data_IF_168264466619
#
_entry.id   IF_168264466619
#
_cell.length_a   1.000
_cell.length_b   1.000
_cell.length_c   1.000
_cell.angle_alpha   90.00
_cell.angle_beta   90.00
_cell.angle_gamma   90.00
#
_symmetry.space_group_name_H-M   'P 1'
#
loop_
_entity.id
_entity.type
_entity.pdbx_description
1 polymer ?
#
# COMPACT_ATOMS: atom_id res chain seq x y z
N UNK A 1 -36.14 -11.97 2.65
CA UNK A 1 -34.48 -11.25 3.94
C UNK A 1 -33.11 -10.93 2.56
N UNK A 2 -33.78 -9.94 1.84
CA UNK A 2 -33.20 -9.73 0.26
C UNK A 2 -33.21 -8.22 -0.24
N UNK A 3 -33.29 -7.42 1.05
CA UNK A 3 -33.14 -5.95 0.59
C UNK A 3 -32.27 -5.10 0.73
N UNK A 4 -30.92 -5.40 1.36
CA UNK A 4 -29.59 -4.38 1.95
C UNK A 4 -28.46 -4.47 0.89
N UNK A 5 -28.77 -5.66 -0.27
CA UNK A 5 -27.86 -5.42 -1.57
C UNK A 5 -28.21 -4.83 -2.57
N UNK A 6 -29.53 -4.73 -2.69
CA UNK A 6 -30.57 -4.24 -3.97
C UNK A 6 -30.73 -2.85 -3.48
N UNK A 7 -30.76 -2.22 -2.41
CA UNK A 7 -30.62 -0.79 -1.92
C UNK A 7 -29.40 0.00 -2.20
N UNK A 8 -28.53 -0.58 -2.02
CA UNK A 8 -27.37 0.35 -2.23
C UNK A 8 -26.84 -0.03 -3.83
N UNK A 9 -27.51 -0.81 -4.67
CA UNK A 9 -27.34 -1.36 -6.17
C UNK A 9 -28.11 0.00 -6.88
N UNK A 10 -29.65 -0.01 -6.14
CA UNK A 10 -30.08 1.27 -6.84
C UNK A 10 -30.09 2.83 -6.15
N UNK A 11 -29.18 2.79 -5.07
CA UNK A 11 -28.95 3.97 -4.87
C UNK A 11 -27.94 4.16 -5.78
N UNK A 12 -26.75 3.68 -6.11
CA UNK A 12 -25.46 3.94 -7.06
C UNK A 12 -26.21 4.54 -8.96
N UNK A 13 -27.17 3.73 -9.01
CA UNK A 13 -27.99 4.01 -10.58
C UNK A 13 -28.72 5.24 -10.66
N UNK A 14 -29.08 5.62 -9.61
CA UNK A 14 -29.81 6.69 -9.70
C UNK A 14 -29.12 8.14 -9.36
N UNK A 15 -27.62 7.92 -8.70
CA UNK A 15 -26.95 8.80 -9.07
C UNK A 15 -26.57 9.31 -10.26
N UNK A 16 -26.32 7.80 -11.57
CA UNK A 16 -25.58 7.65 -12.52
C UNK A 16 -26.76 8.69 -13.51
N UNK A 17 -27.51 8.13 -13.58
CA UNK A 17 -28.90 8.70 -14.10
C UNK A 17 -28.88 10.52 -14.21
N UNK A 18 -28.89 10.84 -13.06
CA UNK A 18 -28.54 12.20 -12.78
C UNK A 18 -27.30 13.45 -13.68
N UNK A 19 -26.18 12.38 -14.17
CA UNK A 19 -24.92 12.98 -14.17
C UNK A 19 -24.53 13.01 -16.04
N UNK A 20 -25.43 12.50 -16.82
CA UNK A 20 -24.87 12.54 -18.46
C UNK A 20 -24.00 12.13 -19.04
N UNK A 21 -23.68 12.53 -20.32
CA UNK A 21 -23.03 11.33 -21.01
C UNK A 21 -21.80 11.62 -21.82
N UNK A 22 -20.92 11.86 -20.76
CA UNK A 22 -19.72 12.01 -21.63
C UNK A 22 -18.91 10.05 -21.31
N UNK A 23 -19.22 9.68 -22.20
CA UNK A 23 -19.32 7.71 -22.16
C UNK A 23 -18.31 7.73 -22.62
N UNK A 24 -16.85 7.51 -22.16
CA UNK A 24 -15.94 7.16 -22.31
C UNK A 24 -15.57 6.42 -20.93
N UNK A 25 -16.70 6.02 -20.02
CA UNK A 25 -16.58 5.57 -18.87
C UNK A 25 -17.13 4.11 -18.55
N UNK A 26 -17.27 3.45 -19.81
CA UNK A 26 -18.09 2.19 -19.78
C UNK A 26 -16.90 1.17 -19.89
N UNK A 27 -15.75 1.05 -20.04
CA UNK A 27 -15.03 -0.24 -19.70
C UNK A 27 -14.39 -0.24 -18.09
N UNK A 28 -14.68 1.17 -17.52
CA UNK A 28 -14.38 1.78 -16.60
C UNK A 28 -15.27 1.76 -15.37
N UNK A 29 -16.36 1.53 -15.36
CA UNK A 29 -17.48 1.80 -14.06
C UNK A 29 -17.74 0.47 -13.29
N UNK A 30 -17.39 -0.70 -13.97
CA UNK A 30 -17.64 -2.05 -12.93
C UNK A 30 -16.23 -1.79 -12.68
N UNK A 31 -14.84 -1.90 -12.99
CA UNK A 31 -13.71 -2.12 -12.37
C UNK A 31 -13.49 -0.96 -11.77
N UNK A 32 -14.08 0.35 -11.55
CA UNK A 32 -13.58 1.34 -10.40
C UNK A 32 -14.73 0.70 -9.88
N UNK A 33 -16.16 0.53 -9.28
CA UNK A 33 -16.71 -0.15 -8.76
C UNK A 33 -16.33 -1.53 -7.79
N UNK A 34 -15.73 -1.95 -8.64
CA UNK A 34 -14.94 -3.12 -7.74
C UNK A 34 -13.35 -2.57 -7.37
N UNK A 35 -12.60 -1.60 -7.90
CA UNK A 35 -11.66 -1.14 -6.76
C UNK A 35 -12.15 -0.17 -6.25
N UNK A 36 -12.97 0.37 -6.13
CA UNK A 36 -13.29 1.45 -4.86
C UNK A 36 -14.05 0.55 -4.05
N UNK A 37 -15.01 -0.66 -4.57
CA UNK A 37 -15.02 -2.08 -3.14
C UNK A 37 -14.23 -2.11 -2.54
N UNK A 38 -12.83 -2.50 -3.43
CA UNK A 38 -11.67 -3.34 -2.86
C UNK A 38 -10.81 -2.41 -1.62
N UNK A 39 -11.13 -1.08 -2.31
CA UNK A 39 -9.92 0.04 -1.60
C UNK A 39 -10.84 -0.11 -0.27
N UNK A 40 -12.45 0.07 -0.32
CA UNK A 40 -13.33 0.43 1.14
C UNK A 40 -12.78 -0.76 1.82
N UNK A 41 -12.37 -2.10 1.18
CA UNK A 41 -12.31 -3.14 2.06
C UNK A 41 -10.09 -2.93 2.68
N UNK A 42 -9.82 -2.62 1.69
CA UNK A 42 -8.60 -2.46 2.22
C UNK A 42 -8.65 -1.15 3.30
N UNK A 43 -9.87 -0.46 3.09
CA UNK A 43 -9.46 0.54 3.99
C UNK A 43 -9.89 -0.04 5.67
N UNK A 44 -11.02 -0.99 5.89
CA UNK A 44 -10.84 -1.74 7.26
C UNK A 44 -10.17 -2.46 7.40
N UNK A 45 -9.33 -2.98 6.39
CA UNK A 45 -8.64 -4.09 6.59
C UNK A 45 -7.50 -4.25 5.54
N UNK A 46 -6.02 -3.46 5.99
CA UNK A 46 -5.41 -3.54 5.15
C UNK A 46 -4.34 -4.78 4.52
N UNK A 47 -5.05 -5.87 5.12
CA UNK A 47 -4.39 -7.28 5.09
C UNK A 47 -5.50 -7.75 3.65
N UNK A 48 -6.42 -7.31 3.36
CA UNK A 48 -7.08 -7.65 2.26
C UNK A 48 -6.92 -7.66 0.95
N UNK A 49 -5.51 -7.15 0.69
CA UNK A 49 -4.19 -7.16 -0.42
C UNK A 49 -3.65 -8.37 -0.48
N UNK A 50 -3.70 -9.19 0.40
CA UNK A 50 -3.26 -11.10 0.51
C UNK A 50 -4.40 -11.54 -0.68
N UNK A 51 -5.41 -11.29 -0.71
CA UNK A 51 -6.84 -11.79 -1.22
C UNK A 51 -6.96 -11.09 -3.26
N UNK A 52 -5.91 -10.02 -3.41
CA UNK A 52 -6.15 -9.23 -4.57
C UNK A 52 -5.42 -10.52 -5.58
N UNK A 53 -5.56 -10.29 -6.52
CA UNK A 53 -4.90 -10.32 -8.21
C UNK A 53 -4.13 -10.04 -8.80
N UNK A 54 -3.56 -10.34 -9.40
CA UNK A 54 -1.89 -9.87 -9.30
C UNK A 54 -1.98 -8.24 -10.00
N UNK A 55 -3.11 -7.64 -10.70
CA UNK A 55 -3.44 -6.68 -11.54
C UNK A 55 -3.41 -5.41 -10.21
N UNK A 56 -4.04 -6.18 -8.80
CA UNK A 56 -4.72 -5.22 -8.25
C UNK A 56 -3.17 -5.26 -6.98
N UNK A 57 -2.59 -6.05 -6.60
CA UNK A 57 -1.34 -6.40 -6.26
C UNK A 57 -0.14 -5.46 -6.88
N UNK A 58 0.03 -4.83 -8.09
CA UNK A 58 0.09 -4.23 -9.14
C UNK A 58 -0.12 -2.84 -9.51
N UNK A 59 -1.01 -2.35 -8.94
CA UNK A 59 -1.83 -1.29 -8.66
C UNK A 59 -1.57 -0.50 -7.35
N UNK A 60 -0.17 0.75 -7.99
CA UNK A 60 0.15 1.46 -7.42
C UNK A 60 -0.62 2.10 -6.00
N UNK A 61 -1.57 2.74 -6.54
CA UNK A 61 -2.58 3.33 -5.62
C UNK A 61 -3.19 2.67 -4.50
N UNK A 62 -3.99 1.36 -4.89
CA UNK A 62 -4.23 0.29 -4.03
C UNK A 62 -3.27 -0.48 -2.86
N UNK A 63 -2.31 -0.46 -3.34
CA UNK A 63 -0.92 -0.90 -2.29
C UNK A 63 -0.83 0.43 -1.50
N UNK A 64 -0.27 1.31 -1.90
CA UNK A 64 -0.28 2.54 -0.96
C UNK A 64 -1.10 2.96 -0.20
N UNK A 65 -2.55 2.49 -0.51
CA UNK A 65 -3.80 2.85 0.46
C UNK A 65 -3.61 1.76 1.57
N UNK A 66 -3.48 0.23 0.91
CA UNK A 66 -3.06 -1.05 2.19
C UNK A 66 -2.13 -0.47 3.10
N UNK A 67 -0.81 -0.49 2.74
CA UNK A 67 0.78 -0.14 3.15
C UNK A 67 0.10 0.89 4.49
N UNK A 68 -0.55 2.17 3.83
CA UNK A 68 -0.71 3.33 4.82
C UNK A 68 -2.04 2.61 6.34
N UNK A 69 -2.43 1.86 6.42
CA UNK A 69 -3.35 1.27 7.05
C UNK A 69 -2.63 0.18 7.63
N UNK A 70 -1.58 -0.98 7.53
CA UNK A 70 -1.08 -1.73 7.88
C UNK A 70 0.11 -1.93 7.01
N UNK A 71 1.39 -1.56 7.94
CA UNK A 71 2.91 -0.98 6.79
C UNK A 71 3.00 -2.66 6.44
N UNK A 72 2.82 -3.68 7.33
CA UNK A 72 3.46 -4.82 6.83
C UNK A 72 2.78 -5.46 5.37
N UNK A 73 1.27 -5.01 4.88
CA UNK A 73 0.27 -5.13 3.54
C UNK A 73 1.60 -5.13 2.18
N UNK A 74 2.76 -4.22 2.40
CA UNK A 74 3.61 -4.51 1.61
C UNK A 74 4.43 -5.69 1.18
N UNK A 75 3.87 -6.59 2.35
CA UNK A 75 4.67 -8.15 1.58
C UNK A 75 3.64 -8.87 0.17
N UNK A 76 2.45 -8.22 0.62
CA UNK A 76 1.73 -8.41 -0.81
C UNK A 76 1.70 -8.08 -1.78
N UNK A 77 2.31 -7.20 -2.13
CA UNK A 77 2.05 -5.79 -3.51
C UNK A 77 3.13 -6.91 -4.00
N UNK A 78 3.17 -6.17 -5.71
CA UNK A 78 3.95 -6.91 -6.77
C UNK A 78 5.66 -6.66 -6.58
N UNK A 79 6.60 -7.53 -6.69
CA UNK A 79 7.49 -7.31 -6.75
C UNK A 79 8.67 -5.82 -7.22
N UNK A 80 7.92 -5.43 -8.33
CA UNK A 80 8.12 -4.15 -9.12
C UNK A 80 7.90 -2.34 -7.83
N UNK A 81 6.37 -2.85 -7.47
CA UNK A 81 5.83 -2.31 -5.62
C UNK A 81 7.02 -2.15 -4.41
N UNK A 82 7.56 -3.55 -4.58
CA UNK A 82 8.62 -3.67 -3.41
C UNK A 82 9.68 -2.76 -3.50
N UNK A 83 10.43 -2.70 -5.07
CA UNK A 83 11.20 -1.86 -5.10
C UNK A 83 10.82 0.09 -5.21
N UNK A 84 10.03 0.42 -5.43
CA UNK A 84 9.33 1.57 -5.07
C UNK A 84 9.47 2.39 -3.70
N UNK A 85 10.11 3.39 -3.86
CA UNK A 85 10.50 4.13 -2.54
C UNK A 85 9.89 4.51 -1.98
N UNK A 86 8.90 4.95 -3.03
CA UNK A 86 7.59 5.92 -2.03
C UNK A 86 6.58 4.88 -1.44
N UNK A 87 6.19 3.76 -1.92
CA UNK A 87 5.48 2.88 -1.25
C UNK A 87 6.42 2.33 -0.18
N UNK A 88 7.18 1.71 -0.50
CA UNK A 88 8.12 1.71 0.73
C UNK A 88 8.44 2.13 1.92
N UNK A 89 8.30 4.01 1.40
CA UNK A 89 8.74 4.54 2.63
C UNK A 89 7.33 4.67 3.41
N UNK A 90 6.25 4.86 2.63
CA UNK A 90 4.76 5.00 3.17
C UNK A 90 5.03 4.13 4.19
N UNK A 91 4.89 1.95 3.99
CA UNK A 91 4.91 1.34 4.15
C UNK A 91 5.76 1.52 5.92
N UNK A 92 7.39 1.87 5.43
CA UNK A 92 7.86 2.20 6.75
C UNK A 92 7.23 3.23 7.45
N UNK A 93 6.88 4.34 7.20
CA UNK A 93 6.56 5.33 8.09
C UNK A 93 5.09 5.00 8.87
N UNK A 94 4.31 4.01 8.61
CA UNK A 94 3.43 3.34 9.36
C UNK A 94 3.94 2.09 10.25
N UNK A 95 4.98 1.67 10.01
CA UNK A 95 6.05 0.68 10.93
C UNK A 95 7.15 0.13 10.28
N UNK A 96 8.05 0.47 10.75
CA UNK A 96 9.71 0.21 10.30
C UNK A 96 9.99 -1.31 9.53
N UNK A 97 9.35 -1.94 10.75
CA UNK A 97 9.29 -3.49 10.49
C UNK A 97 9.00 -3.82 8.90
N UNK A 98 8.22 -2.94 8.42
CA UNK A 98 7.43 -3.35 6.96
C UNK A 98 8.62 -3.55 5.84
N UNK A 99 10.04 -3.08 6.57
CA UNK A 99 11.00 -2.32 5.43
C UNK A 99 11.29 -3.93 5.00
N UNK A 100 11.36 -4.97 6.15
CA UNK A 100 11.74 -6.48 5.87
C UNK A 100 10.98 -6.98 4.35
N UNK A 101 9.94 -6.82 3.70
CA UNK A 101 9.12 -7.13 2.63
C UNK A 101 9.66 -6.41 1.51
N UNK A 102 10.52 -5.10 1.38
CA UNK A 102 11.02 -4.44 0.17
C UNK A 102 12.12 -5.56 -0.04
N UNK A 103 12.66 -5.37 -1.27
CA UNK A 103 13.69 -5.53 -2.27
C UNK A 103 14.74 -5.44 -1.87
N UNK A 104 15.60 -6.63 -1.76
CA UNK A 104 16.86 -6.18 -1.34
C UNK A 104 17.91 -5.24 -1.29
N UNK A 105 17.93 -4.88 -2.73
CA UNK A 105 18.10 -3.29 -3.63
C UNK A 105 17.35 -2.06 -2.38
N UNK A 106 16.72 -1.96 -2.25
CA UNK A 106 15.85 -1.03 -0.95
C UNK A 106 17.21 -1.27 0.29
N UNK A 107 16.84 -2.18 0.61
CA UNK A 107 17.46 -2.84 2.18
C UNK A 107 18.98 -2.60 1.58
N UNK A 108 19.97 -2.42 0.92
CA UNK A 108 21.04 -2.23 0.94
C UNK A 108 21.05 -1.03 0.04
N UNK A 109 20.11 -0.05 0.03
CA UNK A 109 20.17 1.46 -0.18
C UNK A 109 20.67 1.96 1.06
N UNK A 110 21.85 2.82 1.10
CA UNK A 110 22.04 3.70 2.18
C UNK A 110 21.61 5.05 2.41
N UNK A 111 21.29 5.87 1.42
CA UNK A 111 20.27 6.94 1.22
C UNK A 111 19.23 6.69 1.38
N UNK A 112 18.43 5.64 0.86
CA UNK A 112 17.30 5.14 1.13
C UNK A 112 17.37 4.98 2.56
N UNK A 113 18.01 4.21 3.44
CA UNK A 113 17.84 3.74 4.82
C UNK A 113 17.87 4.88 5.53
N UNK A 114 18.70 5.82 5.11
CA UNK A 114 18.73 7.16 6.02
C UNK A 114 17.32 7.78 5.88
N UNK A 115 16.63 7.54 5.08
CA UNK A 115 15.11 8.61 4.68
C UNK A 115 14.21 7.81 5.55
N UNK A 116 14.35 6.02 5.63
CA UNK A 116 13.75 5.31 6.16
C UNK A 116 13.68 5.17 7.85
N UNK A 117 14.91 5.18 8.78
CA UNK A 117 15.30 5.44 9.26
C UNK A 117 14.89 6.49 10.57
N UNK A 118 14.78 7.77 9.54
CA UNK A 118 14.35 9.02 9.94
C UNK A 118 12.82 8.91 10.47
N UNK A 119 11.96 8.44 9.74
CA UNK A 119 10.42 7.72 9.68
C UNK A 119 10.02 6.87 10.57
N UNK A 120 11.29 5.79 10.89
CA UNK A 120 10.82 4.76 11.99
C UNK A 120 12.14 4.26 11.95
N UNK A 121 12.82 4.45 13.93
CA UNK A 121 13.91 3.63 13.71
C UNK A 121 14.08 2.10 13.58
N UNK A 122 13.07 1.41 13.80
CA UNK A 122 13.04 0.13 13.44
C UNK A 122 13.17 -0.01 12.33
N UNK A 123 13.45 0.45 11.17
CA UNK A 123 13.61 0.28 9.83
C UNK A 123 15.14 -0.24 9.77
N UNK A 124 15.90 0.17 10.65
CA UNK A 124 17.55 -0.09 10.69
C UNK A 124 17.45 -1.61 11.27
N UNK A 125 16.52 -2.41 11.53
CA UNK A 125 16.83 -3.75 12.22
C UNK A 125 16.56 -4.79 10.81
N UNK A 126 15.71 -4.28 9.84
CA UNK A 126 15.40 -4.54 8.33
C UNK A 126 16.76 -4.65 7.28
N UNK A 127 17.70 -3.30 7.71
CA UNK A 127 18.51 -3.16 6.65
C UNK A 127 19.36 -4.19 5.97
N UNK A 128 20.41 -4.40 5.11
CA UNK A 128 21.32 -5.27 5.02
C UNK A 128 22.20 -5.37 6.38
N UNK A 129 23.08 -6.41 6.60
CA UNK A 129 24.03 -6.27 7.95
C UNK A 129 25.11 -5.32 7.88
N UNK A 130 25.91 -4.46 6.47
CA UNK A 130 26.72 -3.73 6.90
C UNK A 130 26.06 -2.57 6.93
N UNK A 131 24.93 -2.07 6.55
CA UNK A 131 24.23 -0.77 6.61
C UNK A 131 23.60 -1.31 8.56
N UNK A 132 23.14 -2.08 9.04
CA UNK A 132 22.70 -2.27 10.09
C UNK A 132 23.96 -1.51 11.26
N UNK A 133 25.04 -1.64 10.85
CA UNK A 133 25.89 -1.25 11.65
C UNK A 133 26.82 0.21 11.70
N UNK A 134 25.96 0.87 10.39
CA UNK A 134 26.61 1.99 9.71
C UNK A 134 26.24 3.03 10.94
N UNK A 135 27.40 3.70 11.75
CA UNK A 135 27.25 4.52 12.47
C UNK A 135 26.47 5.51 12.75
N UNK A 136 26.09 6.22 11.46
CA UNK A 136 25.27 7.49 11.17
C UNK A 136 23.91 6.74 11.47
N UNK A 137 23.73 5.97 10.76
CA UNK A 137 22.40 5.24 10.94
C UNK A 137 21.86 4.94 12.29
N UNK A 138 22.76 3.76 12.68
CA UNK A 138 22.43 3.96 14.51
C UNK A 138 22.30 4.80 15.17
N UNK A 139 23.02 5.81 14.64
CA UNK A 139 22.87 7.57 15.61
C UNK A 139 20.94 7.99 15.43
N UNK A 140 20.67 7.95 14.31
CA UNK A 140 19.36 8.49 14.08
C UNK A 140 18.48 7.21 14.42
N UNK A 141 18.58 6.16 14.43
CA UNK A 141 17.88 4.84 14.67
C UNK A 141 17.33 5.27 15.81
N UNK A 142 18.21 5.72 17.31
CA UNK A 142 17.73 5.70 18.69
C UNK A 142 17.62 4.37 19.35
N UNK A 143 17.89 3.34 18.27
CA UNK A 143 18.60 2.17 19.16
C UNK A 143 19.47 1.81 20.21
N UNK A 144 20.04 2.66 20.83
CA UNK A 144 21.19 2.53 21.68
C UNK A 144 20.94 2.51 23.03
#
# INVERSE_FOLDING_TARGET
>A
MTDDKNEIREAILRDFENNGPDALKEADSSMKADLALFLAAVQQNGMALEHADDSLKANREVVIQAVKQWGTALKFADDSLKADYEVVLEAVKQNGNALRFAKDSIKADREFLLAAVKLDGFALNCADEKLQNDPELRRISGLD
#
